data_IF_010118626978
#
_entry.id   IF_010118626978
#
_cell.length_a   1.000
_cell.length_b   1.000
_cell.length_c   1.000
_cell.angle_alpha   90.00
_cell.angle_beta   90.00
_cell.angle_gamma   90.00
#
_symmetry.space_group_name_H-M   'P 1'
#
loop_
_entity.id
_entity.type
_entity.pdbx_description
1 polymer ?
#
# COMPACT_ATOMS: atom_id res chain seq x y z
N UNK A 1 -16.61 0.87 16.43
CA UNK A 1 -16.67 -0.48 15.21
C UNK A 1 -15.23 -0.04 14.80
N UNK A 2 -14.87 -1.52 14.09
CA UNK A 2 -13.68 -1.33 14.03
C UNK A 2 -13.04 -1.16 12.89
N UNK A 3 -11.87 -0.10 12.90
CA UNK A 3 -11.72 0.90 11.68
C UNK A 3 -10.44 0.05 11.29
N UNK A 4 -10.36 0.07 10.01
CA UNK A 4 -9.13 -0.23 9.59
C UNK A 4 -8.20 0.69 8.71
N UNK A 5 -6.49 0.36 8.64
CA UNK A 5 -6.09 1.61 7.56
C UNK A 5 -5.90 0.46 6.38
N UNK A 6 -6.07 0.76 5.41
CA UNK A 6 -5.02 -0.11 4.25
C UNK A 6 -4.02 0.65 3.53
N UNK A 7 -2.40 0.20 4.09
CA UNK A 7 -1.36 0.42 3.20
C UNK A 7 -1.26 -0.27 2.46
N UNK A 8 -0.57 0.32 0.91
CA UNK A 8 -0.69 -0.08 0.18
C UNK A 8 0.96 0.02 -0.41
N UNK A 9 1.61 -1.02 -0.83
CA UNK A 9 3.25 -0.81 -1.05
C UNK A 9 3.35 -1.40 -2.38
N UNK A 10 3.76 -0.31 -3.50
CA UNK A 10 4.33 -0.72 -4.44
C UNK A 10 4.93 -1.92 -4.82
N UNK A 11 4.54 -3.25 -4.97
CA UNK A 11 6.12 -3.82 -5.55
C UNK A 11 7.06 -4.81 -4.23
N UNK A 12 6.37 -5.25 -3.34
CA UNK A 12 7.33 -5.31 -2.31
C UNK A 12 6.44 -7.02 -2.38
N UNK A 13 7.56 -8.34 -2.40
CA UNK A 13 6.95 -9.63 -2.46
C UNK A 13 8.11 -10.47 -1.20
N UNK A 14 7.70 -11.62 -0.91
CA UNK A 14 8.30 -12.76 -0.23
C UNK A 14 9.35 -13.17 -0.68
N UNK A 15 10.92 -12.69 -0.65
CA UNK A 15 11.75 -13.58 -1.37
C UNK A 15 12.72 -14.10 -0.39
N UNK A 16 13.83 -14.82 -1.16
CA UNK A 16 14.70 -15.76 -0.38
C UNK A 16 15.20 -15.04 0.45
N UNK A 17 15.72 -15.93 2.09
CA UNK A 17 16.53 -15.55 3.35
C UNK A 17 17.99 -14.78 2.90
N UNK A 18 18.30 -14.38 1.63
CA UNK A 18 19.72 -14.24 1.42
C UNK A 18 20.13 -12.71 1.46
N UNK A 19 20.80 -12.35 2.44
CA UNK A 19 21.23 -10.87 2.22
C UNK A 19 22.12 -9.98 0.83
N UNK A 20 22.81 -11.58 0.19
CA UNK A 20 23.46 -10.77 -1.40
C UNK A 20 22.06 -10.29 -2.31
N UNK A 21 21.08 -10.30 -2.06
CA UNK A 21 19.99 -9.90 -3.60
C UNK A 21 18.45 -9.43 -2.87
N UNK A 22 18.57 -10.02 -1.60
CA UNK A 22 17.11 -9.48 -0.93
C UNK A 22 17.61 -8.51 0.24
N UNK A 23 17.36 -6.89 0.45
CA UNK A 23 17.53 -6.14 0.89
C UNK A 23 17.18 -6.03 2.25
N UNK A 24 15.45 -6.74 2.54
CA UNK A 24 14.85 -7.04 4.03
C UNK A 24 16.09 -7.84 4.64
N UNK A 25 17.10 -8.64 4.42
CA UNK A 25 17.79 -9.00 5.09
C UNK A 25 19.63 -8.23 5.73
N UNK A 26 19.36 -7.37 5.11
CA UNK A 26 20.49 -6.32 5.05
C UNK A 26 19.94 -4.65 5.94
N UNK A 27 18.73 -4.59 5.70
CA UNK A 27 18.52 -2.83 6.07
C UNK A 27 17.84 -3.56 7.68
N UNK A 28 17.98 -2.54 8.51
CA UNK A 28 17.51 -2.18 10.01
C UNK A 28 16.02 -1.66 9.82
N UNK A 29 15.17 -3.02 10.16
CA UNK A 29 13.91 -2.52 10.18
C UNK A 29 13.30 -3.50 12.01
N UNK A 30 13.87 -2.73 12.69
CA UNK A 30 13.42 -2.78 13.90
C UNK A 30 11.85 -3.18 14.60
N UNK A 31 11.31 -1.91 13.58
CA UNK A 31 9.88 -1.63 13.87
C UNK A 31 8.97 -2.89 13.09
N UNK A 32 9.50 -3.40 12.42
CA UNK A 32 8.81 -4.91 11.57
C UNK A 32 9.08 -6.04 12.40
N UNK A 33 10.36 -6.10 12.56
CA UNK A 33 10.49 -7.02 13.21
C UNK A 33 10.16 -7.37 14.67
N UNK A 34 10.12 -6.27 15.80
CA UNK A 34 9.36 -6.42 16.44
C UNK A 34 7.45 -6.62 16.66
N UNK A 35 6.98 -6.24 15.70
CA UNK A 35 5.82 -6.47 15.52
C UNK A 35 5.54 -8.30 14.95
N UNK A 36 6.64 -8.37 14.15
CA UNK A 36 6.54 -10.15 13.60
C UNK A 36 7.59 -10.87 14.21
N UNK A 37 7.77 -10.65 16.14
CA UNK A 37 8.61 -11.61 16.79
C UNK A 37 9.92 -11.76 16.43
N UNK A 38 10.38 -10.94 15.53
CA UNK A 38 12.06 -10.87 15.49
C UNK A 38 12.35 -11.75 13.88
N UNK A 39 11.42 -12.44 13.19
CA UNK A 39 11.45 -12.64 11.74
C UNK A 39 11.10 -11.74 10.96
N UNK A 40 11.14 -11.62 9.84
CA UNK A 40 11.10 -10.97 8.61
C UNK A 40 10.48 -12.15 7.89
N UNK A 41 9.67 -11.70 6.85
CA UNK A 41 9.17 -12.70 5.55
C UNK A 41 10.26 -13.44 4.68
N UNK A 42 10.16 -14.68 4.37
CA UNK A 42 10.85 -15.25 3.57
C UNK A 42 10.40 -16.47 2.69
N UNK A 43 10.51 -16.75 1.62
CA UNK A 43 10.37 -18.26 0.83
C UNK A 43 10.27 -19.18 1.92
N UNK A 44 11.38 -18.99 2.75
CA UNK A 44 11.61 -20.61 3.69
C UNK A 44 10.51 -20.04 5.01
N UNK A 45 10.03 -18.74 5.62
CA UNK A 45 9.41 -18.56 6.70
C UNK A 45 8.57 -17.08 6.41
N UNK A 46 7.44 -17.53 4.93
CA UNK A 46 6.44 -16.92 4.70
C UNK A 46 5.06 -16.07 5.63
N UNK A 47 5.45 -17.16 6.61
CA UNK A 47 4.00 -16.59 7.68
C UNK A 47 4.85 -16.08 9.18
N UNK A 48 5.67 -15.39 9.19
CA UNK A 48 5.98 -14.91 10.94
C UNK A 48 4.87 -14.05 11.24
N UNK A 49 4.75 -14.84 12.71
CA UNK A 49 4.11 -13.64 13.78
C UNK A 49 4.44 -13.55 14.85
N UNK A 50 3.73 -12.46 15.06
CA UNK A 50 4.64 -12.32 16.81
C UNK A 50 3.60 -11.44 17.33
N UNK A 51 3.77 -10.59 18.72
CA UNK A 51 2.72 -9.46 19.01
C UNK A 51 2.24 -8.89 18.67
N UNK A 52 2.28 -7.88 17.66
CA UNK A 52 2.22 -7.00 16.58
C UNK A 52 1.41 -7.33 15.60
N UNK A 53 1.27 -8.24 15.45
CA UNK A 53 0.77 -8.76 14.37
C UNK A 53 1.74 -9.84 13.26
N UNK A 54 1.12 -10.26 11.95
CA UNK A 54 1.76 -11.30 11.18
C UNK A 54 1.86 -11.16 9.60
N UNK A 55 2.86 -11.54 8.62
CA UNK A 55 2.88 -11.82 7.44
C UNK A 55 2.27 -12.76 6.83
N UNK A 56 1.79 -12.77 5.39
CA UNK A 56 1.40 -13.86 4.54
C UNK A 56 1.57 -13.43 3.57
N UNK A 57 1.98 -14.68 2.29
CA UNK A 57 1.53 -14.53 0.84
C UNK A 57 0.56 -14.33 0.46
N UNK A 58 1.12 -13.45 -0.70
CA UNK A 58 -0.28 -13.47 -1.68
C UNK A 58 -0.19 -13.27 -3.13
N UNK A 59 -1.23 -14.34 -3.38
CA UNK A 59 -0.98 -14.68 -5.17
C UNK A 59 -1.37 -13.70 -6.15
N UNK A 60 -0.02 -13.28 -6.60
CA UNK A 60 -0.07 -11.80 -7.55
C UNK A 60 0.24 -12.43 -8.82
N UNK A 61 0.51 -13.94 -9.23
CA UNK A 61 0.34 -14.58 -10.52
C UNK A 61 -1.24 -14.54 -10.91
N UNK A 62 -2.46 -14.66 -10.36
CA UNK A 62 -3.70 -14.80 -10.76
C UNK A 62 -4.08 -15.77 -12.17
N UNK A 63 -3.22 -16.56 -11.93
CA UNK A 63 -3.26 -17.98 -12.60
C UNK A 63 -3.16 -17.20 -14.16
N UNK A 64 -2.60 -16.48 -14.65
CA UNK A 64 -2.11 -15.89 -15.77
C UNK A 64 -0.54 -15.51 -15.84
N UNK A 65 -0.01 -16.00 -16.67
CA UNK A 65 1.11 -16.15 -17.52
C UNK A 65 1.67 -15.08 -17.65
N UNK A 66 3.07 -15.02 -17.35
CA UNK A 66 3.63 -13.68 -17.50
C UNK A 66 4.74 -13.42 -16.00
N UNK A 67 4.94 -12.21 -16.07
CA UNK A 67 5.50 -11.30 -14.41
C UNK A 67 4.50 -10.67 -13.82
N UNK A 68 3.75 -10.54 -13.06
CA UNK A 68 3.02 -9.80 -12.01
C UNK A 68 3.12 -8.11 -12.65
N UNK A 69 2.48 -7.43 -12.33
CA UNK A 69 2.46 -6.45 -13.09
C UNK A 69 1.07 -5.13 -12.47
N UNK A 70 1.82 -3.66 -12.22
CA UNK A 70 1.16 -2.45 -11.47
C UNK A 70 -0.25 -2.67 -11.50
N UNK A 71 -0.16 -2.33 -12.73
CA UNK A 71 -1.55 -1.65 -13.62
C UNK A 71 -2.66 -2.97 -13.87
N UNK A 72 -2.04 -4.19 -13.57
CA UNK A 72 -3.40 -5.35 -13.35
C UNK A 72 -3.33 -5.41 -11.94
N UNK A 73 -2.30 -5.89 -11.09
CA UNK A 73 -2.15 -6.36 -9.60
C UNK A 73 -3.13 -5.34 -8.50
N UNK A 74 -2.73 -3.90 -9.07
CA UNK A 74 -3.13 -2.95 -8.08
C UNK A 74 -4.75 -2.66 -8.66
N UNK A 75 -4.93 -2.75 -9.79
CA UNK A 75 -6.73 -2.75 -10.46
C UNK A 75 -7.46 -4.11 -9.51
N UNK A 76 -6.74 -5.34 -9.42
CA UNK A 76 -6.69 -6.59 -8.83
C UNK A 76 -7.52 -6.29 -6.79
N UNK A 77 -6.36 -5.56 -6.45
CA UNK A 77 -6.55 -5.29 -4.80
C UNK A 77 -7.62 -4.31 -4.84
N UNK A 78 -7.97 -3.60 -5.69
CA UNK A 78 -8.74 -2.17 -5.86
C UNK A 78 -10.41 -3.09 -5.56
N UNK A 79 -10.31 -3.81 -6.73
CA UNK A 79 -11.56 -4.01 -7.46
C UNK A 79 -12.33 -5.43 -6.51
N UNK A 80 -11.37 -6.70 -6.43
CA UNK A 80 -11.54 -8.13 -6.13
C UNK A 80 -12.00 -9.12 -7.74
N UNK A 81 -11.76 -8.38 -9.04
CA UNK A 81 -11.87 -8.64 -9.73
C UNK A 81 -10.49 -9.37 -10.95
N UNK A 82 -10.49 -10.26 -11.31
CA UNK A 82 -8.60 -10.74 -11.70
C UNK A 82 -8.50 -9.87 -12.68
N UNK A 83 -7.64 -9.00 -13.01
CA UNK A 83 -7.35 -7.97 -13.73
C UNK A 83 -6.66 -8.72 -14.93
N UNK A 84 -5.95 -9.21 -14.24
CA UNK A 84 -4.84 -10.01 -15.68
C UNK A 84 -5.52 -11.01 -16.49
N UNK A 85 -6.58 -11.30 -15.52
CA UNK A 85 -7.59 -12.59 -16.72
C UNK A 85 -8.21 -12.21 -17.48
N UNK A 86 -8.95 -10.84 -17.18
CA UNK A 86 -9.95 -9.69 -17.56
C UNK A 86 -9.13 -9.12 -19.10
N UNK A 87 -7.99 -9.01 -18.90
CA UNK A 87 -7.29 -8.24 -19.99
C UNK A 87 -6.23 -9.27 -20.97
N UNK A 88 -6.03 -10.81 -20.30
CA UNK A 88 -5.50 -11.87 -20.49
C UNK A 88 -4.07 -11.87 -20.62
N UNK A 89 -3.65 -10.95 -20.01
CA UNK A 89 -2.25 -10.81 -19.42
C UNK A 89 -2.13 -9.57 -18.31
N UNK A 90 -0.65 -9.80 -17.74
CA UNK A 90 -0.56 -8.50 -16.75
C UNK A 90 0.06 -7.90 -17.40
N UNK A 91 -0.33 -6.97 -17.00
CA UNK A 91 -0.34 -5.30 -17.68
C UNK A 91 0.31 -4.21 -16.36
N UNK A 92 0.83 -3.14 -17.05
CA UNK A 92 2.16 -2.06 -16.16
C UNK A 92 2.45 -1.07 -16.68
N UNK A 93 3.00 -0.11 -16.44
CA UNK A 93 2.59 0.29 -14.89
C UNK A 93 1.26 1.02 -14.55
N UNK A 94 0.81 1.51 -15.64
CA UNK A 94 -0.48 1.56 -15.41
C UNK A 94 -1.48 0.84 -15.68
N UNK A 95 -3.08 1.22 -15.12
CA UNK A 95 -4.39 0.73 -15.75
C UNK A 95 -5.02 0.86 -16.99
N UNK A 96 -4.65 -0.05 -18.06
CA UNK A 96 -5.43 -0.16 -19.63
C UNK A 96 -6.59 0.41 -19.31
N UNK A 97 -7.24 1.48 -20.16
CA UNK A 97 -8.35 2.06 -20.65
C UNK A 97 -8.99 1.52 -20.01
N UNK A 98 -9.41 0.19 -20.61
CA UNK A 98 -10.13 -1.10 -20.56
C UNK A 98 -10.72 -1.33 -19.38
N UNK A 99 -9.90 -1.32 -18.40
CA UNK A 99 -9.81 -1.89 -16.53
C UNK A 99 -10.36 -0.21 -15.44
N UNK A 100 -10.64 0.94 -16.28
CA UNK A 100 -10.85 1.90 -15.78
C UNK A 100 -12.35 1.99 -15.15
N UNK A 101 -13.57 1.79 -16.22
CA UNK A 101 -14.66 1.50 -15.65
C UNK A 101 -14.52 0.62 -14.29
N UNK A 102 -13.64 -0.59 -14.53
CA UNK A 102 -13.92 -1.46 -13.24
C UNK A 102 -13.54 -0.81 -12.08
N UNK A 103 -12.10 -0.09 -12.15
CA UNK A 103 -11.69 0.65 -10.85
C UNK A 103 -12.90 1.83 -10.45
N UNK A 104 -13.66 2.54 -11.20
CA UNK A 104 -14.27 3.63 -11.00
C UNK A 104 -16.17 3.07 -10.52
N UNK A 105 -16.20 1.62 -10.84
CA UNK A 105 -17.35 1.27 -10.38
C UNK A 105 -17.35 0.28 -9.30
N UNK A 106 -16.47 -0.58 -9.09
CA UNK A 106 -16.04 -1.47 -8.55
C UNK A 106 -15.00 -1.30 -7.26
N UNK A 107 -14.32 -0.58 -7.16
CA UNK A 107 -13.31 -0.21 -5.88
C UNK A 107 -13.97 -0.69 -4.95
N UNK A 108 -13.10 -0.96 -3.88
CA UNK A 108 -13.55 -1.23 -2.49
C UNK A 108 -14.14 0.17 -1.73
N UNK A 109 -13.00 1.42 -2.01
CA UNK A 109 -12.97 2.77 -1.66
C UNK A 109 -14.57 2.94 -2.40
N UNK A 110 -14.83 2.81 -3.00
CA UNK A 110 -16.43 3.47 -4.05
C UNK A 110 -17.48 2.38 -3.44
N UNK A 111 -17.09 1.40 -2.89
CA UNK A 111 -18.30 0.11 -2.19
C UNK A 111 -18.30 0.79 -0.68
N UNK A 112 -17.39 1.11 0.05
CA UNK A 112 -17.20 1.66 1.57
C UNK A 112 -18.17 2.92 1.13
N UNK A 113 -17.76 3.85 0.40
CA UNK A 113 -18.59 4.88 0.57
C UNK A 113 -19.97 4.62 0.27
N UNK A 114 -20.23 4.00 -0.49
CA UNK A 114 -21.90 3.61 -0.63
C UNK A 114 -22.43 2.73 -0.20
N UNK A 115 -21.51 2.16 0.94
CA UNK A 115 -21.96 1.74 2.30
C UNK A 115 -22.04 2.74 3.48
N UNK A 116 -21.80 3.70 3.58
CA UNK A 116 -22.10 4.76 4.56
C UNK A 116 -21.17 4.62 5.55
N UNK A 117 -19.73 4.08 5.08
CA UNK A 117 -18.54 4.66 5.70
C UNK A 117 -18.20 5.57 5.65
N UNK A 118 -17.51 6.13 6.36
CA UNK A 118 -16.50 7.14 6.33
C UNK A 118 -15.05 6.98 5.86
N UNK A 119 -14.61 7.14 4.53
CA UNK A 119 -13.79 6.76 4.15
C UNK A 119 -12.61 7.77 3.91
N UNK A 120 -11.72 7.40 4.16
CA UNK A 120 -10.70 8.73 3.46
C UNK A 120 -9.48 7.98 2.81
N UNK A 121 -8.83 8.62 1.62
CA UNK A 121 -7.75 8.57 0.96
C UNK A 121 -6.73 9.55 1.31
N UNK A 122 -6.11 9.35 2.09
CA UNK A 122 -4.85 10.05 2.82
C UNK A 122 -3.59 10.51 2.19
N UNK A 123 -3.64 10.07 0.88
CA UNK A 123 -2.38 10.55 -0.16
C UNK A 123 -3.22 11.75 -0.42
N UNK A 124 -1.99 13.15 -0.33
CA UNK A 124 -2.42 14.35 -1.14
C UNK A 124 -1.76 14.35 -2.69
N UNK A 125 -2.56 15.17 -3.73
CA UNK A 125 -2.14 15.57 -4.54
C UNK A 125 -2.31 16.86 -5.32
N UNK A 126 -1.41 17.37 -5.96
CA UNK A 126 -1.51 18.64 -6.37
C UNK A 126 -3.17 19.13 -6.95
N UNK A 127 -3.39 20.51 -7.08
CA UNK A 127 -4.84 20.75 -7.53
C UNK A 127 -4.73 20.37 -8.73
N UNK A 128 -5.93 19.91 -9.34
CA UNK A 128 -6.30 19.71 -10.96
C UNK A 128 -5.27 18.48 -11.36
N UNK A 129 -4.93 17.44 -10.00
CA UNK A 129 -3.89 16.40 -10.66
C UNK A 129 -5.01 15.28 -11.64
N UNK A 130 -4.69 14.91 -12.60
CA UNK A 130 -3.06 15.00 -13.02
C UNK A 130 -3.04 15.99 -13.68
N UNK A 131 -3.84 16.88 -13.85
CA UNK A 131 -3.50 18.61 -14.81
C UNK A 131 -3.05 18.33 -16.07
N UNK A 132 -1.84 18.56 -16.75
CA UNK A 132 -1.77 18.14 -18.05
C UNK A 132 -0.87 17.27 -18.89
N UNK A 133 -1.02 16.32 -17.66
CA UNK A 133 -0.58 14.76 -17.60
C UNK A 133 -1.39 14.05 -18.93
N UNK A 134 -0.80 13.20 -19.37
CA UNK A 134 -1.27 12.42 -19.98
C UNK A 134 -2.48 11.25 -18.98
N UNK A 135 -3.43 11.43 -19.15
CA UNK A 135 -4.44 10.78 -18.02
C UNK A 135 -4.23 9.26 -18.22
N UNK A 136 -3.98 8.73 -19.11
CA UNK A 136 -3.17 7.36 -19.40
C UNK A 136 -2.28 6.54 -18.14
N UNK A 137 -1.60 7.53 -17.79
CA UNK A 137 -0.49 7.28 -16.67
C UNK A 137 -0.79 7.88 -15.61
N UNK A 138 -1.74 7.39 -14.59
CA UNK A 138 -2.12 7.63 -13.69
C UNK A 138 -1.86 6.28 -12.95
N UNK A 139 -1.73 6.20 -11.90
CA UNK A 139 -2.26 4.70 -10.67
C UNK A 139 -3.30 4.35 -10.46
N UNK A 140 -3.60 3.46 -10.36
CA UNK A 140 -4.94 2.88 -9.89
C UNK A 140 -5.57 3.61 -8.58
N UNK A 141 -5.05 3.54 -7.43
CA UNK A 141 -5.35 4.27 -6.37
C UNK A 141 -5.96 5.75 -6.57
N UNK A 142 -5.28 6.57 -7.44
CA UNK A 142 -5.43 8.03 -7.59
C UNK A 142 -7.12 7.91 -8.43
N UNK A 143 -7.29 6.88 -9.56
CA UNK A 143 -8.20 6.69 -10.31
C UNK A 143 -9.66 6.68 -9.47
N UNK A 144 -9.46 5.33 -8.48
CA UNK A 144 -10.30 4.74 -7.62
C UNK A 144 -10.61 5.78 -6.69
N UNK A 145 -9.75 6.35 -6.21
CA UNK A 145 -10.38 7.90 -5.28
C UNK A 145 -10.90 8.67 -5.64
N UNK A 146 -10.55 9.53 -7.10
CA UNK A 146 -11.31 10.28 -7.43
C UNK A 146 -12.80 9.62 -7.78
N UNK A 147 -12.70 8.29 -8.14
CA UNK A 147 -14.53 8.11 -8.83
C UNK A 147 -15.19 8.06 -7.50
N UNK A 148 -14.39 7.40 -6.22
CA UNK A 148 -14.69 7.55 -5.52
C UNK A 148 -15.39 9.00 -4.29
N UNK A 149 -14.91 10.02 -5.10
CA UNK A 149 -15.17 11.43 -4.51
C UNK A 149 -13.98 11.56 -3.32
N UNK A 150 -12.82 10.97 -3.61
CA UNK A 150 -12.06 11.19 -2.32
C UNK A 150 -10.87 11.93 -2.67
N UNK A 151 -10.56 12.74 -3.66
CA UNK A 151 -9.31 13.55 -3.99
C UNK A 151 -9.70 14.70 -3.42
N UNK A 152 -9.37 14.86 -2.16
CA UNK A 152 -9.75 16.00 -1.55
C UNK A 152 -8.13 16.74 -0.54
N UNK A 153 -7.85 16.04 -0.82
CA UNK A 153 -6.32 16.13 0.19
C UNK A 153 -5.06 16.95 -0.81
N UNK A 154 -4.60 18.17 -0.77
CA UNK A 154 -3.68 18.96 -1.07
C UNK A 154 -2.71 19.33 -0.19
N UNK A 155 -2.08 20.31 -0.43
CA UNK A 155 -0.86 21.20 -0.02
C UNK A 155 -1.32 21.51 1.22
N UNK A 156 -2.47 21.74 1.62
CA UNK A 156 -2.59 22.69 2.86
C UNK A 156 -3.20 21.29 4.00
N UNK A 157 -3.28 20.09 3.48
CA UNK A 157 -3.81 19.08 4.40
C UNK A 157 -2.27 18.60 4.76
N UNK A 158 -0.96 18.50 3.75
CA UNK A 158 0.09 18.02 4.17
C UNK A 158 0.60 19.14 5.00
N UNK A 159 0.76 20.64 4.92
CA UNK A 159 0.93 21.49 5.97
C UNK A 159 0.19 21.09 7.24
N UNK A 160 -0.88 20.45 7.39
CA UNK A 160 -1.47 20.77 8.65
C UNK A 160 -1.31 19.05 9.45
N UNK A 161 -0.55 18.28 8.33
CA UNK A 161 -0.31 16.72 8.85
C UNK A 161 -2.21 15.98 9.19
N UNK A 162 -2.44 15.89 7.89
CA UNK A 162 -3.85 15.80 7.81
C UNK A 162 -3.82 14.82 6.81
N UNK A 163 -2.81 14.77 5.61
CA UNK A 163 -2.65 14.44 4.57
C UNK A 163 -0.85 12.94 4.19
N UNK A 164 -0.82 12.36 3.70
CA UNK A 164 0.95 11.64 3.46
C UNK A 164 1.15 11.78 2.57
N UNK A 165 2.13 12.45 1.51
CA UNK A 165 2.49 12.51 0.41
C UNK A 165 2.82 10.85 -0.14
N UNK A 166 2.78 10.59 -1.21
CA UNK A 166 2.68 9.39 -1.73
C UNK A 166 4.49 8.94 -1.72
N UNK A 167 5.28 9.43 -1.21
CA UNK A 167 6.69 9.25 -0.78
C UNK A 167 7.04 9.33 0.62
N UNK A 168 5.76 9.49 1.39
CA UNK A 168 5.80 9.40 2.52
C UNK A 168 6.27 10.52 3.66
N UNK A 169 8.10 11.22 3.01
CA UNK A 169 8.37 12.77 3.24
C UNK A 169 7.43 13.41 2.35
N UNK A 170 7.74 14.98 2.85
CA UNK A 170 7.46 16.12 1.71
C UNK A 170 8.88 16.46 0.76
N UNK A 171 9.70 15.46 0.81
CA UNK A 171 10.61 16.42 -0.44
C UNK A 171 10.48 16.89 -1.52
N UNK A 172 9.95 15.43 -2.38
CA UNK A 172 9.66 15.79 -3.88
C UNK A 172 8.36 16.91 -4.01
N UNK A 173 7.37 17.18 -2.88
CA UNK A 173 6.44 18.13 -3.01
C UNK A 173 7.62 19.55 -2.81
N UNK A 174 8.27 19.71 -2.22
CA UNK A 174 9.29 21.10 -2.02
C UNK A 174 9.93 20.94 -2.88
N UNK A 175 11.01 20.26 -3.34
CA UNK A 175 11.99 20.60 -3.73
C UNK A 175 11.85 20.42 -5.72
N UNK A 176 10.70 18.88 -5.77
CA UNK A 176 10.54 19.16 -7.14
C UNK A 176 9.66 19.82 -7.73
N UNK A 177 8.04 19.79 -6.77
CA UNK A 177 6.81 20.50 -6.79
C UNK A 177 6.81 22.06 -7.15
N UNK A 178 8.04 22.75 -6.22
CA UNK A 178 8.16 23.48 -6.02
C UNK A 178 7.30 24.21 -4.54
N UNK A 179 6.72 23.61 -3.92
CA UNK A 179 6.14 23.92 -2.86
C UNK A 179 6.95 23.87 -1.50
N UNK A 180 7.95 24.83 -1.75
CA UNK A 180 9.47 24.77 -0.76
C UNK A 180 8.43 25.45 0.63
N UNK A 181 7.36 25.94 0.56
CA UNK A 181 7.14 26.45 2.43
C UNK A 181 6.37 24.66 2.88
N UNK A 182 6.08 23.71 2.67
CA UNK A 182 5.51 22.74 3.34
C UNK A 182 6.62 22.05 4.08
N UNK A 183 6.28 21.85 5.41
CA UNK A 183 7.07 21.44 6.58
C UNK A 183 8.36 20.44 5.87
N UNK A 184 9.27 19.49 6.09
CA UNK A 184 9.69 18.41 6.97
C UNK A 184 9.14 17.90 7.31
N UNK A 185 9.24 16.54 7.29
CA UNK A 185 8.13 15.44 8.11
C UNK A 185 9.50 14.23 7.82
N UNK A 186 9.47 13.79 9.42
CA UNK A 186 10.62 12.59 9.00
C UNK A 186 9.10 11.16 9.00
N UNK A 187 9.67 9.91 8.33
CA UNK A 187 9.18 8.74 7.94
C UNK A 187 8.66 8.43 9.30
N UNK A 188 8.86 8.52 10.46
CA UNK A 188 7.51 8.14 11.66
C UNK A 188 6.74 9.45 11.74
N UNK A 189 6.99 10.57 11.52
CA UNK A 189 6.03 11.66 11.83
C UNK A 189 4.93 11.37 10.60
N UNK A 190 5.49 11.09 9.23
CA UNK A 190 4.65 10.78 8.83
C UNK A 190 3.42 9.94 8.83
N UNK A 191 4.07 8.72 9.35
CA UNK A 191 2.96 7.44 10.43
C UNK A 191 2.15 7.78 11.38
N UNK A 192 2.60 8.84 12.16
CA UNK A 192 1.87 9.60 13.44
C UNK A 192 0.41 10.05 12.33
N UNK A 193 1.07 10.97 11.21
CA UNK A 193 0.27 11.85 11.02
C UNK A 193 -0.93 10.92 10.24
N UNK A 194 -0.45 9.55 9.72
CA UNK A 194 -1.08 8.46 8.71
C UNK A 194 -2.32 8.13 10.15
N UNK A 195 -1.68 7.61 10.94
CA UNK A 195 -2.23 6.96 12.29
C UNK A 195 -3.62 7.74 12.82
N UNK A 196 -3.43 9.46 13.18
CA UNK A 196 -3.87 10.06 13.69
C UNK A 196 -5.39 10.09 12.64
N UNK A 197 -4.95 10.13 11.33
CA UNK A 197 -6.25 10.31 9.96
C UNK A 197 -6.90 9.00 10.01
N UNK A 198 -6.15 7.67 10.35
CA UNK A 198 -7.31 6.71 10.19
C UNK A 198 -8.03 6.57 11.38
N UNK A 199 -7.65 7.49 12.53
CA UNK A 199 -8.83 7.29 14.15
C UNK A 199 -9.60 7.64 13.66
N UNK A 200 -9.45 9.02 13.03
CA UNK A 200 -11.14 9.25 12.37
C UNK A 200 -11.85 9.45 11.15
N UNK A 201 -11.52 8.21 10.11
CA UNK A 201 -12.30 7.49 9.48
C UNK A 201 -12.69 5.67 9.60
N UNK A 202 -13.28 5.11 9.02
CA UNK A 202 -13.81 3.88 9.41
C UNK A 202 -12.99 2.91 8.43
N UNK A 203 -12.28 3.32 7.65
CA UNK A 203 -11.21 3.07 6.19
C UNK A 203 -10.38 4.32 5.99
N UNK A 204 -9.06 4.12 6.01
CA UNK A 204 -8.25 4.97 5.32
C UNK A 204 -7.69 4.14 4.45
N UNK A 205 -7.35 4.77 3.17
CA UNK A 205 -6.32 3.84 2.66
C UNK A 205 -5.19 5.31 1.69
N UNK A 206 -4.10 4.39 1.79
CA UNK A 206 -2.70 4.89 1.59
C UNK A 206 -2.44 4.34 0.65
N UNK A 207 -1.37 4.78 -0.81
CA UNK A 207 -0.54 4.39 -1.64
C UNK A 207 0.87 4.68 -1.53
N UNK A 208 2.05 3.82 -1.52
CA UNK A 208 3.37 4.40 -1.40
C UNK A 208 4.09 3.27 -2.87
N UNK A 209 4.52 3.96 -3.82
CA UNK A 209 5.19 3.67 -4.92
C UNK A 209 6.73 3.44 -5.19
N UNK A 210 7.62 4.26 -3.92
CA UNK A 210 8.84 4.18 -3.51
C UNK A 210 9.42 2.85 -3.45
N UNK A 211 9.13 2.49 -2.93
CA UNK A 211 9.40 0.79 -2.99
C UNK A 211 9.97 0.10 -4.50
N UNK A 212 9.15 0.12 -5.28
CA UNK A 212 9.13 -0.12 -6.89
C UNK A 212 10.23 0.23 -7.19
N UNK A 213 10.07 1.74 -7.08
CA UNK A 213 11.38 2.59 -7.85
C UNK A 213 12.25 2.22 -7.39
N UNK A 214 12.49 1.96 -6.29
CA UNK A 214 13.89 1.26 -5.17
C UNK A 214 14.21 0.35 -5.92
N UNK A 215 13.24 -0.74 -6.32
CA UNK A 215 13.23 -1.86 -6.76
C UNK A 215 13.82 -2.18 -8.21
N UNK A 216 13.38 -0.62 -9.04
CA UNK A 216 13.92 -1.06 -10.45
C UNK A 216 15.57 -0.70 -10.51
N UNK A 217 15.54 0.19 -9.63
CA UNK A 217 16.46 1.37 -10.18
C UNK A 217 17.56 1.99 -8.70
N UNK A 218 17.40 1.61 -7.63
CA UNK A 218 18.41 1.86 -6.17
C UNK A 218 18.96 0.58 -5.92
N UNK A 219 18.99 -0.32 -6.58
CA UNK A 219 20.39 -1.09 -6.41
C UNK A 219 20.24 -2.11 -4.81
N UNK A 220 20.60 -2.19 -4.24
CA UNK A 220 20.82 -3.05 -3.13
C UNK A 220 20.45 -1.74 -1.74
N UNK A 221 21.55 -0.64 -1.98
CA UNK A 221 21.61 0.12 -1.17
C UNK A 221 20.27 1.16 -0.93
N UNK A 222 19.40 1.37 -2.57
CA UNK A 222 18.47 2.08 -2.70
C UNK A 222 17.44 1.18 -1.89
N UNK A 223 16.89 -0.25 -2.25
CA UNK A 223 16.89 -1.07 -1.40
C UNK A 223 16.30 -1.35 -0.45
N UNK A 224 17.75 -1.06 0.22
CA UNK A 224 17.68 -0.86 1.90
C UNK A 224 17.24 0.33 2.75
N UNK A 225 17.43 1.51 1.63
CA UNK A 225 16.84 3.24 2.14
C UNK A 225 15.52 2.83 2.00
N UNK A 226 14.94 2.85 0.97
CA UNK A 226 13.55 2.41 0.86
C UNK A 226 12.95 1.49 2.24
N UNK A 227 13.00 0.36 1.78
CA UNK A 227 12.39 -0.38 3.65
C UNK A 227 12.86 0.15 4.46
N UNK A 228 14.13 1.07 4.94
CA UNK A 228 13.62 1.93 6.38
C UNK A 228 13.63 2.97 6.46
N UNK A 229 13.02 3.34 5.52
CA UNK A 229 11.98 4.26 5.27
C UNK A 229 10.89 3.94 5.79
N UNK A 230 10.22 2.99 5.07
CA UNK A 230 8.89 2.11 5.52
C UNK A 230 9.03 1.43 6.58
N UNK A 231 9.75 1.07 7.01
CA UNK A 231 9.94 0.46 8.94
C UNK A 231 9.56 1.39 9.85
N UNK A 232 10.75 2.96 9.46
CA UNK A 232 10.04 4.07 10.46
C UNK A 232 8.54 4.63 10.36
N UNK A 233 8.07 4.74 8.76
CA UNK A 233 6.72 4.82 8.78
C UNK A 233 6.05 3.76 9.33
N UNK A 234 5.84 2.83 9.30
CA UNK A 234 5.50 1.96 10.10
C UNK A 234 5.29 1.82 11.71
N UNK A 235 6.24 2.31 12.22
CA UNK A 235 7.23 2.38 13.75
C UNK A 235 5.84 3.72 13.90
N UNK A 236 5.76 4.59 13.26
CA UNK A 236 5.09 5.74 13.49
C UNK A 236 3.77 5.75 13.62
N UNK A 237 3.42 4.92 12.69
CA UNK A 237 1.70 4.10 12.34
C UNK A 237 1.12 3.15 13.71
N UNK A 238 2.83 2.23 14.47
CA UNK A 238 2.02 1.30 14.95
C UNK A 238 2.38 2.23 16.96
N UNK A 239 2.94 3.40 16.86
CA UNK A 239 3.22 3.87 17.88
C UNK A 239 1.99 4.69 18.07
N UNK A 240 1.26 4.91 17.61
CA UNK A 240 -0.37 5.64 17.56
C UNK A 240 -1.40 4.41 17.59
N UNK A 241 -1.40 3.61 17.56
CA UNK A 241 -2.86 2.72 17.03
C UNK A 241 -3.61 2.99 18.22
N UNK A 242 -4.93 3.08 17.75
CA UNK A 242 -5.68 2.86 19.09
C UNK A 242 -6.48 1.43 19.14
N UNK A 243 -7.11 0.98 20.06
CA UNK A 243 -7.47 -0.46 20.22
C UNK A 243 -8.58 -0.90 19.05
N UNK A 244 -9.25 -0.08 18.45
CA UNK A 244 -10.17 -0.18 17.76
C UNK A 244 -9.67 -0.48 15.87
N UNK A 245 -8.37 0.24 16.15
CA UNK A 245 -7.82 0.19 14.63
C UNK A 245 -7.09 -0.68 14.09
N UNK A 246 -6.95 -1.05 13.18
CA UNK A 246 -6.34 -2.25 12.39
C UNK A 246 -5.73 -1.90 11.10
N UNK A 247 -4.19 -2.17 11.01
CA UNK A 247 -3.70 -1.81 9.61
C UNK A 247 -3.17 -3.31 8.89
N UNK A 248 -3.84 -3.37 7.53
CA UNK A 248 -3.73 -3.71 6.42
C UNK A 248 -2.67 -3.75 5.69
N UNK A 249 -1.44 -3.97 5.44
CA UNK A 249 -0.56 -3.96 4.62
C UNK A 249 -0.83 -4.81 3.11
N UNK A 250 -0.58 -4.35 2.16
CA UNK A 250 -0.77 -4.88 0.80
C UNK A 250 0.01 -4.08 -0.50
N UNK A 251 0.64 -5.63 -1.15
CA UNK A 251 1.36 -5.31 -2.14
C UNK A 251 0.71 -5.89 -3.49
N UNK A 252 1.10 -5.79 -4.91
CA UNK A 252 0.72 -5.90 -5.81
C UNK A 252 1.47 -7.00 -6.71
N UNK A 253 2.27 -6.71 -6.23
CA UNK A 253 3.94 -7.85 -7.01
C UNK A 253 5.21 -8.09 -6.35
N UNK A 254 5.91 -8.72 -6.52
CA UNK A 254 7.23 -8.51 -5.88
C UNK A 254 8.35 -8.05 -6.94
N UNK A 255 9.24 -7.04 -6.39
CA UNK A 255 9.99 -6.48 -7.11
C UNK A 255 11.42 -6.14 -6.03
N UNK A 256 11.46 -5.26 -5.21
CA UNK A 256 11.95 -4.91 -4.05
C UNK A 256 12.95 -6.14 -3.60
N UNK A 257 12.63 -6.94 -3.10
CA UNK A 257 12.90 -8.31 -2.37
C UNK A 257 14.07 -9.03 -3.28
N UNK A 258 14.23 -8.80 -4.45
CA UNK A 258 15.23 -9.46 -5.10
C UNK A 258 16.04 -8.21 -6.10
N UNK A 259 17.07 -7.75 -5.85
CA UNK A 259 17.28 -6.57 -6.58
C UNK A 259 18.26 -7.14 -7.98
N UNK A 260 18.41 -8.29 -8.79
CA UNK A 260 19.16 -8.46 -9.39
C UNK A 260 18.39 -8.44 -11.25
N UNK A 261 16.94 -8.02 -10.81
CA UNK A 261 16.19 -8.28 -12.00
C UNK A 261 14.88 -7.42 -12.32
N UNK A 262 14.19 -6.81 -11.75
CA UNK A 262 12.96 -6.17 -11.40
C UNK A 262 11.82 -6.90 -11.02
N UNK A 263 10.47 -6.68 -11.66
CA UNK A 263 9.39 -8.08 -11.03
C UNK A 263 9.82 -9.21 -10.56
N UNK A 264 9.06 -9.62 -9.89
CA UNK A 264 9.75 -11.44 -9.33
C UNK A 264 8.23 -11.89 -9.66
N UNK A 265 8.29 -13.75 -9.50
CA UNK A 265 6.68 -14.11 -9.17
C UNK A 265 6.62 -14.61 -8.03
N UNK A 266 7.84 -13.75 -7.32
CA UNK A 266 7.31 -14.59 -6.09
C UNK A 266 5.84 -14.06 -5.12
N UNK A 267 5.38 -14.57 -4.11
CA UNK A 267 4.02 -14.14 -3.35
C UNK A 267 4.66 -12.39 -3.33
N UNK A 268 3.12 -11.80 -3.40
CA UNK A 268 3.21 -10.05 -2.67
C UNK A 268 3.26 -10.52 -1.25
N UNK A 269 3.81 -9.29 -0.50
CA UNK A 269 3.53 -9.39 0.69
C UNK A 269 2.42 -8.76 1.53
N UNK A 270 1.49 -9.99 1.81
CA UNK A 270 0.79 -9.16 3.23
C UNK A 270 1.08 -9.25 4.56
N UNK A 271 0.85 -8.09 5.49
CA UNK A 271 0.58 -7.56 6.89
C UNK A 271 -0.60 -7.74 7.15
N UNK A 272 -0.88 -8.40 8.52
CA UNK A 272 -2.14 -7.66 9.72
C UNK A 272 -1.52 -7.25 10.63
N UNK A 273 -1.60 -6.07 11.19
CA UNK A 273 -0.88 -5.32 12.43
C UNK A 273 -1.98 -4.55 13.09
N UNK A 274 -1.29 -4.66 14.35
CA UNK A 274 -2.38 -3.99 15.42
C UNK A 274 -3.04 -4.82 16.43
N UNK A 275 -3.95 -4.79 16.98
CA UNK A 275 -4.04 -4.91 18.08
C UNK A 275 -5.29 -6.11 17.76
N UNK A 276 -6.09 -5.54 16.67
CA UNK A 276 -7.06 -6.60 16.08
C UNK A 276 -6.71 -7.28 15.00
N UNK A 277 -5.06 -7.49 14.35
CA UNK A 277 -4.39 -7.92 13.47
C UNK A 277 -5.16 -9.70 13.36
N UNK A 278 -4.89 -10.36 14.37
CA UNK A 278 -5.20 -11.75 14.73
C UNK A 278 -6.84 -11.89 14.56
N UNK A 279 -7.75 -10.98 14.24
CA UNK A 279 -9.06 -10.75 13.63
C UNK A 279 -9.23 -11.10 12.20
N UNK A 280 -7.92 -10.24 11.74
CA UNK A 280 -8.50 -9.96 10.40
C UNK A 280 -7.96 -11.22 8.96
N UNK A 281 -8.56 -11.62 8.36
CA UNK A 281 -8.12 -12.98 7.45
C UNK A 281 -7.29 -12.25 6.90
N UNK A 282 -6.29 -13.71 7.00
CA UNK A 282 -5.27 -13.20 5.57
C UNK A 282 -5.90 -13.99 4.01
N UNK A 283 -6.01 -12.72 3.34
CA UNK A 283 -5.77 -13.02 1.97
C UNK A 283 -4.88 -13.81 1.18
N UNK A 284 -5.69 -14.71 0.60
CA UNK A 284 -4.18 -15.58 -0.15
C UNK A 284 -4.21 -15.23 -1.37
N UNK A 285 -5.16 -14.42 -2.28
CA UNK A 285 -4.77 -13.74 -3.63
C UNK A 285 -4.91 -12.03 -3.70
N UNK A 286 -4.63 -11.55 -4.29
CA UNK A 286 -4.72 -10.21 -4.56
C UNK A 286 -6.70 -9.78 -4.86
N UNK A 287 -7.14 -10.76 -5.62
CA UNK A 287 -8.69 -11.53 -5.88
C UNK A 287 -9.54 -11.17 -4.21
N UNK A 288 -9.02 -11.29 -2.99
CA UNK A 288 -9.59 -11.39 -1.84
C UNK A 288 -9.80 -10.11 -0.93
N UNK A 289 -8.41 -9.15 -1.83
CA UNK A 289 -8.49 -8.40 -0.63
C UNK A 289 -9.58 -7.05 -0.74
N UNK A 290 -10.49 -6.81 -2.07
CA UNK A 290 -11.10 -6.31 -1.87
C UNK A 290 -12.88 -6.31 -1.18
N UNK A 291 -13.12 -7.57 -0.71
CA UNK A 291 -13.93 -7.93 -0.24
C UNK A 291 -13.38 -8.25 1.30
N UNK A 292 -12.52 -8.25 1.48
CA UNK A 292 -11.85 -8.60 2.79
C UNK A 292 -12.18 -7.17 3.56
N UNK A 293 -11.75 -5.86 2.48
CA UNK A 293 -11.69 -4.44 3.48
C UNK A 293 -13.12 -4.41 3.12
N UNK A 294 -14.65 -4.70 2.64
CA UNK A 294 -15.63 -4.14 2.36
C UNK A 294 -16.44 -4.78 3.45
N UNK A 295 -16.16 -5.83 3.67
CA UNK A 295 -16.40 -6.74 4.86
C UNK A 295 -15.95 -6.74 6.20
N UNK A 296 -15.09 -6.11 6.59
CA UNK A 296 -14.61 -5.53 7.57
C UNK A 296 -15.12 -3.93 7.65
N UNK A 297 -15.05 -3.31 6.73
CA UNK A 297 -15.66 -2.01 7.24
C UNK A 297 -17.41 -2.14 7.49
N UNK A 298 -17.96 -2.50 6.81
CA UNK A 298 -19.41 -2.65 6.59
C UNK A 298 -20.05 -3.25 7.81
N UNK A 299 -19.10 -3.96 8.59
CA UNK A 299 -19.47 -4.93 9.19
C UNK A 299 -20.55 -4.65 10.52
N UNK A 300 -21.63 -5.09 10.73
CA UNK A 300 -22.49 -4.31 11.65
C UNK A 300 -23.49 -2.86 11.32
N UNK A 301 -23.45 -2.27 9.64
CA UNK A 301 -24.24 -1.05 9.35
C UNK A 301 -25.58 -1.80 8.52
N UNK A 302 -25.89 -2.53 9.03
CA UNK A 302 -27.36 -2.95 8.61
C UNK A 302 -28.37 -1.19 8.48
#
# INVERSE_FOLDING_TARGET
MPRLLVLFLDGVGIGPADPAVNPFFKAHLPDLRQALGGSLPSLSNPEPQGPGGRAFPVDARLSTRGIPQSGTGQTTILTGANAAQLLGRHFGPWPPVRLRTLLEERSFLRRTVAGGARVAFANAYPRGYPGNRDSRRVAAPPLAARAAGLMDRHQEALSRGTAVASEIVNDGWREVLGYGNLPEVTPRGAGVNLARLAAEADLTFFAHYGTDLAGHRGGMDGGIAALEQVDAFLGGILSELSEDLSVLVVSDHGNIEDVRGGHTRNPAVGLSLGPLAAELPSPRSLTEIADLVVSTVLRGRD
#
